data_IF_359969930628
#
_entry.id   IF_359969930628
#
_cell.length_a   1.000
_cell.length_b   1.000
_cell.length_c   1.000
_cell.angle_alpha   90.00
_cell.angle_beta   90.00
_cell.angle_gamma   90.00
#
_symmetry.space_group_name_H-M   'P 1'
#
loop_
_entity.id
_entity.type
_entity.pdbx_description
1 polymer ?
#
# COMPACT_ATOMS: atom_id res chain seq x y z
N UNK A 1 -10.99 -20.41 8.95
CA UNK A 1 -10.31 -20.19 7.19
C UNK A 1 -10.99 -20.21 6.57
N UNK A 2 -11.42 -19.38 5.84
CA UNK A 2 -12.17 -18.26 4.84
C UNK A 2 -12.36 -18.90 3.58
N UNK A 3 -11.83 -19.90 3.49
CA UNK A 3 -12.03 -20.83 2.10
C UNK A 3 -13.01 -21.40 1.44
N UNK A 4 -13.53 -19.82 0.95
CA UNK A 4 -14.66 -19.68 0.08
C UNK A 4 -15.90 -18.25 0.00
N UNK A 5 -15.19 -17.35 0.94
CA UNK A 5 -16.12 -16.34 1.65
C UNK A 5 -15.65 -14.90 0.95
N UNK A 6 -14.20 -14.70 0.58
CA UNK A 6 -13.68 -13.35 -0.37
C UNK A 6 -14.37 -12.94 -1.31
N UNK A 7 -15.04 -11.29 -1.16
CA UNK A 7 -15.77 -11.11 -2.21
C UNK A 7 -15.20 -9.68 -2.75
N UNK A 8 -15.45 -9.46 -4.20
CA UNK A 8 -14.64 -8.28 -4.52
C UNK A 8 -15.72 -7.35 -4.15
N UNK A 9 -15.23 -6.22 -4.25
CA UNK A 9 -15.79 -4.98 -3.29
C UNK A 9 -15.87 -4.78 -1.95
N UNK A 10 -15.83 -5.58 -1.48
CA UNK A 10 -15.56 -5.98 0.20
C UNK A 10 -14.43 -5.81 0.63
N UNK A 11 -13.97 -5.11 2.31
CA UNK A 11 -13.42 -4.55 2.91
C UNK A 11 -13.20 -5.83 3.72
N UNK A 12 -11.94 -6.44 3.80
CA UNK A 12 -11.64 -7.45 4.89
C UNK A 12 -10.22 -6.29 5.54
N UNK A 13 -10.01 -7.12 6.65
CA UNK A 13 -9.06 -6.98 7.47
C UNK A 13 -7.45 -8.20 7.37
N UNK A 14 -6.54 -7.51 6.75
CA UNK A 14 -4.82 -8.15 6.36
C UNK A 14 -4.49 -8.55 7.47
N UNK A 15 -3.94 -9.35 7.97
CA UNK A 15 -3.56 -10.19 8.85
C UNK A 15 -1.95 -10.74 8.40
N UNK A 16 -0.70 -9.69 8.63
CA UNK A 16 0.67 -9.89 8.20
C UNK A 16 1.00 -11.00 9.04
N UNK A 17 1.86 -12.15 8.47
CA UNK A 17 2.31 -12.85 9.79
C UNK A 17 3.82 -12.22 9.76
N UNK A 18 4.05 -12.85 11.11
CA UNK A 18 4.98 -12.01 11.93
C UNK A 18 6.43 -12.69 11.07
N UNK A 19 6.28 -14.29 10.43
CA UNK A 19 7.59 -15.16 9.71
C UNK A 19 6.79 -14.42 8.07
N UNK A 20 7.65 -14.24 7.35
CA UNK A 20 7.23 -14.25 5.99
C UNK A 20 8.42 -14.80 5.06
N UNK A 21 8.02 -15.32 4.28
CA UNK A 21 8.99 -16.69 3.31
C UNK A 21 8.74 -16.41 1.78
N UNK A 22 9.85 -16.33 1.19
CA UNK A 22 10.00 -16.09 -0.55
C UNK A 22 9.88 -14.59 -0.23
N UNK A 23 9.57 -14.21 -1.22
CA UNK A 23 8.78 -13.20 -1.93
C UNK A 23 7.85 -12.57 -1.37
N UNK A 24 7.50 -12.48 -0.09
CA UNK A 24 6.71 -12.15 0.96
C UNK A 24 7.46 -11.46 1.25
N UNK A 25 8.44 -11.81 1.86
CA UNK A 25 9.25 -10.85 2.84
C UNK A 25 10.06 -9.61 2.03
N UNK A 26 10.30 -9.32 0.64
CA UNK A 26 10.11 -8.71 -0.11
C UNK A 26 9.45 -7.32 -0.06
N UNK A 27 8.37 -8.13 -0.17
CA UNK A 27 6.59 -7.08 -0.90
C UNK A 27 6.37 -6.53 0.60
N UNK A 28 6.24 -7.32 2.01
CA UNK A 28 5.52 -6.90 3.08
C UNK A 28 6.54 -7.26 4.33
N UNK A 29 8.09 -7.11 4.30
CA UNK A 29 8.83 -7.17 5.08
C UNK A 29 7.89 -5.89 6.25
N UNK A 30 8.32 -4.86 5.75
CA UNK A 30 7.68 -3.32 6.35
C UNK A 30 6.76 -4.01 7.16
N UNK A 31 5.61 -4.87 6.87
CA UNK A 31 4.06 -5.14 7.08
C UNK A 31 4.04 -6.05 8.42
N UNK A 32 5.19 -6.64 8.17
CA UNK A 32 5.39 -7.66 9.25
C UNK A 32 4.73 -7.76 10.18
N UNK A 33 3.17 -8.79 10.67
CA UNK A 33 2.73 -8.49 11.76
C UNK A 33 1.37 -7.55 12.40
N UNK A 34 1.33 -6.47 10.96
CA UNK A 34 0.98 -5.64 10.84
C UNK A 34 -0.43 -5.98 10.66
N UNK A 35 -1.77 -4.83 10.98
CA UNK A 35 -2.92 -5.40 10.48
C UNK A 35 -3.36 -4.21 9.99
N UNK A 36 -4.15 -4.53 8.35
CA UNK A 36 -4.77 -3.01 7.85
C UNK A 36 -6.05 -3.14 7.12
N UNK A 37 -6.72 -2.56 7.04
CA UNK A 37 -8.04 -2.97 6.05
C UNK A 37 -7.14 -3.27 4.35
N UNK A 38 -8.16 -3.98 3.51
CA UNK A 38 -7.67 -3.50 2.76
C UNK A 38 -9.48 -3.88 1.70
N UNK A 39 -9.91 -3.12 0.84
CA UNK A 39 -10.58 -3.47 -0.07
C UNK A 39 -10.63 -4.06 -1.26
N UNK A 40 -10.67 -5.60 -1.44
CA UNK A 40 -10.73 -6.44 -2.26
C UNK A 40 -11.66 -5.66 -3.57
N UNK A 41 -10.42 -5.82 -4.70
CA UNK A 41 -10.49 -5.56 -6.02
C UNK A 41 -10.63 -6.25 -6.89
N UNK A 42 -10.03 -7.55 -6.65
CA UNK A 42 -9.64 -8.78 -7.81
C UNK A 42 -9.19 -9.94 -6.73
N UNK A 43 -9.64 -11.17 -7.74
CA UNK A 43 -9.29 -12.45 -6.53
C UNK A 43 -8.76 -13.66 -7.71
N UNK A 44 -7.82 -13.89 -7.12
CA UNK A 44 -6.82 -15.37 -7.97
C UNK A 44 -7.29 -16.74 -7.02
N UNK A 45 -6.72 -17.79 -7.63
CA UNK A 45 -6.70 -18.88 -6.80
C UNK A 45 -6.34 -18.85 -5.31
N UNK A 46 -5.35 -18.36 -5.39
CA UNK A 46 -4.51 -18.19 -3.74
C UNK A 46 -4.21 -16.84 -3.21
N UNK A 47 -4.70 -15.74 -4.30
CA UNK A 47 -4.81 -14.65 -3.76
C UNK A 47 -5.55 -13.47 -4.39
N UNK A 48 -5.52 -12.33 -2.91
CA UNK A 48 -6.31 -11.23 -3.42
C UNK A 48 -5.56 -9.93 -3.93
N UNK A 49 -5.94 -8.95 -4.85
CA UNK A 49 -5.71 -8.12 -5.12
C UNK A 49 -6.70 -6.91 -4.62
N UNK A 50 -5.91 -5.58 -3.99
CA UNK A 50 -6.77 -4.90 -3.28
C UNK A 50 -6.23 -3.66 -3.14
N UNK A 51 -7.28 -2.40 -2.43
CA UNK A 51 -6.56 -1.05 -1.93
C UNK A 51 -7.27 -0.95 -0.98
N UNK A 52 -5.52 -0.41 -0.29
CA UNK A 52 -5.94 0.53 1.18
C UNK A 52 -5.57 1.81 0.80
N UNK A 53 -6.00 2.64 1.65
CA UNK A 53 -5.54 3.94 2.01
C UNK A 53 -4.62 4.41 3.05
N UNK A 54 -3.67 4.87 2.59
CA UNK A 54 -2.65 5.15 3.54
C UNK A 54 -1.96 6.56 3.80
N UNK A 55 -1.57 6.42 4.61
CA UNK A 55 -1.22 8.07 5.15
C UNK A 55 0.76 8.45 4.28
N UNK A 56 0.66 8.94 4.12
CA UNK A 56 2.14 9.04 3.37
C UNK A 56 2.62 10.53 3.29
N UNK A 57 3.80 11.47 3.47
CA UNK A 57 4.15 12.10 3.07
C UNK A 57 5.49 12.04 1.91
N UNK A 58 5.43 10.92 1.34
CA UNK A 58 5.87 10.50 -0.04
C UNK A 58 5.06 10.48 -1.08
N UNK A 59 5.60 11.84 -1.82
CA UNK A 59 4.73 11.95 -3.22
C UNK A 59 5.36 11.79 -4.62
N UNK A 60 5.30 11.60 -5.46
CA UNK A 60 5.54 11.29 -6.77
C UNK A 60 5.00 12.66 -7.66
N UNK A 61 5.98 13.46 -8.38
CA UNK A 61 5.46 14.41 -9.30
C UNK A 61 5.96 13.63 -10.74
N UNK A 62 5.10 13.85 -11.78
CA UNK A 62 5.32 13.59 -13.10
C UNK A 62 5.76 14.45 -13.47
N UNK A 63 6.96 14.54 -14.48
CA UNK A 63 7.73 15.99 -15.04
C UNK A 63 6.58 15.75 -16.47
N UNK A 64 6.67 17.36 -17.10
CA UNK A 64 5.80 17.38 -18.21
C UNK A 64 7.21 17.24 -19.14
N UNK A 65 7.26 17.29 -20.38
CA UNK A 65 8.02 17.31 -21.40
C UNK A 65 8.53 18.35 -21.61
N UNK A 66 8.41 19.77 -21.15
CA UNK A 66 8.98 21.30 -20.67
C UNK A 66 10.13 20.78 -19.87
N UNK A 67 9.76 20.71 -18.84
CA UNK A 67 10.63 20.28 -17.82
C UNK A 67 11.61 18.75 -17.95
N UNK A 68 11.34 17.89 -18.51
CA UNK A 68 12.26 17.04 -18.87
C UNK A 68 13.49 17.80 -19.48
N UNK A 69 13.03 18.29 -20.99
CA UNK A 69 13.95 19.16 -21.70
C UNK A 69 14.60 20.09 -21.02
N UNK A 70 14.51 20.58 -19.68
CA UNK A 70 15.28 21.70 -19.16
C UNK A 70 15.95 21.05 -18.20
N UNK A 71 15.79 20.05 -17.58
CA UNK A 71 16.58 18.87 -16.81
C UNK A 71 17.56 18.05 -17.81
N UNK A 72 17.72 18.50 -19.26
CA UNK A 72 18.05 17.50 -20.02
C UNK A 72 18.14 16.06 -20.26
N UNK A 73 16.73 15.81 -19.80
CA UNK A 73 16.83 13.83 -19.89
C UNK A 73 16.02 13.84 -21.02
N UNK A 74 16.61 11.97 -21.43
CA UNK A 74 16.37 11.96 -22.93
C UNK A 74 14.91 11.66 -22.97
N UNK A 75 14.20 11.94 -24.25
CA UNK A 75 12.69 11.28 -24.52
C UNK A 75 11.71 10.32 -23.55
N UNK A 76 11.24 10.33 -22.93
CA UNK A 76 10.45 9.39 -22.21
C UNK A 76 9.77 9.93 -21.06
N UNK A 77 8.83 9.18 -19.87
CA UNK A 77 7.94 10.06 -19.18
C UNK A 77 8.82 9.90 -17.62
N UNK A 78 8.93 10.56 -16.56
CA UNK A 78 10.04 10.37 -15.77
C UNK A 78 8.88 10.99 -14.94
N UNK A 79 9.16 10.94 -13.81
CA UNK A 79 8.72 11.45 -11.90
C UNK A 79 10.03 11.52 -11.60
N UNK A 80 9.88 12.55 -10.54
CA UNK A 80 10.25 12.68 -9.23
C UNK A 80 9.55 12.16 -8.08
N UNK A 81 10.12 10.91 -6.79
CA UNK A 81 9.60 11.22 -6.29
C UNK A 81 10.86 11.55 -4.79
N UNK A 82 9.59 12.34 -3.69
CA UNK A 82 10.48 12.36 -2.60
C UNK A 82 9.05 13.33 -1.83
N UNK A 83 9.31 13.67 -0.14
CA UNK A 83 8.78 14.18 0.41
C UNK A 83 8.60 15.34 0.66
N UNK A 84 7.02 15.40 0.57
CA UNK A 84 6.40 16.93 0.59
C UNK A 84 6.60 17.55 1.88
N UNK A 85 6.77 17.92 1.82
CA UNK A 85 7.51 19.59 3.00
C UNK A 85 6.85 21.05 3.02
N UNK A 86 6.57 21.76 4.24
CA UNK A 86 6.06 22.92 3.89
C UNK A 86 7.42 23.65 4.22
N UNK A 87 7.51 24.84 3.70
CA UNK A 87 8.41 25.80 3.43
C UNK A 87 9.52 26.11 5.05
N UNK A 88 8.92 25.59 6.27
CA UNK A 88 9.73 25.41 7.26
C UNK A 88 10.36 23.80 8.02
N UNK A 89 9.92 23.16 6.75
CA UNK A 89 10.44 21.76 6.64
C UNK A 89 9.38 20.64 7.64
N UNK A 90 8.71 21.05 8.00
CA UNK A 90 7.45 20.01 7.93
C UNK A 90 7.00 19.41 7.45
N UNK A 91 7.18 17.69 7.99
CA UNK A 91 6.27 16.93 6.82
C UNK A 91 5.33 17.32 6.24
N UNK A 92 4.31 17.19 5.07
CA UNK A 92 2.83 17.34 4.63
C UNK A 92 2.31 15.79 4.84
N UNK A 93 2.01 15.13 5.66
CA UNK A 93 1.34 14.07 5.05
C UNK A 93 -0.17 13.69 4.53
N UNK A 94 -0.55 13.08 3.24
CA UNK A 94 -1.61 13.00 2.61
C UNK A 94 -2.22 11.63 2.72
N UNK A 95 -3.42 11.77 2.15
CA UNK A 95 -4.07 10.25 1.87
C UNK A 95 -3.33 9.77 1.25
N UNK A 96 -2.57 8.48 0.09
CA UNK A 96 -2.59 7.70 -0.81
C UNK A 96 -3.29 6.63 -0.79
N UNK A 97 -3.41 5.64 -2.14
CA UNK A 97 -3.94 5.06 -2.16
C UNK A 97 -3.31 3.78 -2.63
N UNK A 98 -3.21 2.92 -1.83
CA UNK A 98 -2.36 1.79 -2.17
C UNK A 98 -2.57 0.44 -3.17
N UNK A 99 -2.21 -0.40 -3.89
CA UNK A 99 -2.92 -1.55 -4.53
C UNK A 99 -1.56 -2.42 -3.95
N UNK A 100 -2.20 -3.77 -3.76
CA UNK A 100 -1.68 -4.89 -2.67
C UNK A 100 -2.04 -5.45 -3.29
N UNK A 101 -1.20 -7.10 -3.62
CA UNK A 101 -1.98 -8.59 -3.28
C UNK A 101 -1.31 -9.32 -2.69
N UNK A 102 -2.73 -9.83 -1.62
CA UNK A 102 -2.32 -10.58 -0.50
C UNK A 102 -2.30 -12.03 -0.64
N UNK A 103 -2.06 -12.64 -0.15
CA UNK A 103 -2.86 -14.17 0.21
C UNK A 103 -3.70 -14.45 0.76
N UNK A 104 -5.13 -14.86 -0.09
CA UNK A 104 -6.25 -14.98 0.57
C UNK A 104 -5.88 -15.50 2.18
N UNK A 105 -5.40 -16.25 2.38
CA UNK A 105 -5.48 -17.03 4.27
C UNK A 105 -4.81 -15.58 4.83
N UNK A 106 -4.60 -14.30 4.55
CA UNK A 106 -4.21 -13.26 5.37
C UNK A 106 -5.26 -12.74 5.54
N UNK A 107 -6.78 -12.93 5.01
CA UNK A 107 -7.87 -12.30 5.10
C UNK A 107 -8.60 -12.62 5.63
N UNK A 108 -9.37 -11.60 6.97
CA UNK A 108 -10.29 -11.91 8.22
C UNK A 108 -11.00 -11.03 7.58
N UNK A 109 -12.88 -11.10 8.36
CA UNK A 109 -13.75 -10.04 8.11
C UNK A 109 -13.67 -9.14 8.87
N UNK A 110 -13.79 -7.70 8.05
CA UNK A 110 -13.46 -6.68 8.70
C UNK A 110 -14.49 -6.63 9.68
N UNK A 111 -14.51 -5.87 10.57
CA UNK A 111 -15.31 -5.59 11.83
C UNK A 111 -15.21 -4.25 12.25
N UNK A 112 -15.94 -2.77 12.61
CA UNK A 112 -15.86 -1.48 12.88
C UNK A 112 -14.88 -1.72 14.43
N UNK A 113 -14.86 -2.61 14.80
CA UNK A 113 -13.94 -2.99 16.17
C UNK A 113 -12.31 -2.91 15.54
N UNK A 114 -11.86 -1.96 16.07
CA UNK A 114 -10.14 -1.84 15.98
C UNK A 114 -9.65 -3.26 16.38
N UNK A 115 -9.04 -3.68 15.95
CA UNK A 115 -8.00 -4.94 16.19
C UNK A 115 -7.44 -4.46 17.49
N UNK A 116 -6.79 -5.55 18.23
CA UNK A 116 -5.66 -5.48 19.23
C UNK A 116 -4.55 -5.79 18.76
N UNK A 117 -3.67 -4.87 18.14
CA UNK A 117 -2.41 -4.99 17.49
C UNK A 117 -1.53 -3.98 16.24
N UNK A 118 -0.95 -4.21 16.21
CA UNK A 118 0.24 -3.12 14.93
C UNK A 118 -0.91 -2.67 13.87
N UNK A 119 -1.53 -1.75 14.44
CA UNK A 119 -2.28 -1.14 13.29
C UNK A 119 -1.24 -0.36 12.09
N UNK A 120 -1.02 -0.18 10.77
CA UNK A 120 -0.45 -0.04 9.47
C UNK A 120 -1.37 0.82 9.20
N UNK A 121 -1.08 2.58 9.34
CA UNK A 121 -1.99 3.32 8.48
C UNK A 121 -1.00 3.84 7.90
N UNK A 122 0.48 3.61 7.50
CA UNK A 122 1.87 4.45 7.24
C UNK A 122 2.06 3.69 5.86
N UNK A 123 2.01 4.65 4.87
CA UNK A 123 1.92 4.55 3.25
C UNK A 123 3.46 3.94 3.23
N UNK A 124 4.63 2.75 4.21
CA UNK A 124 6.30 2.93 4.07
C UNK A 124 5.74 1.04 3.25
N UNK A 125 6.18 1.23 2.06
CA UNK A 125 6.34 0.03 1.34
C UNK A 125 7.33 0.48 0.03
N UNK A 126 8.83 -0.39 0.80
CA UNK A 126 9.95 0.71 0.52
C UNK A 126 9.82 0.83 -1.14
#
# INVERSE_FOLDING_TARGET
MLRGEVEVGTTYLVEVPHVLEGDQRLTFGALRGATFPLTVTGLEESAAEGVRSVLSSTTAVTLTAAQCVELGLPEGDYEIIGNLRTADGTPIVLPRVQTLTVPVEWLVPFTDERPHGHWDATGSLW
#
